data_IF_828237008627
#
_entry.id   IF_828237008627
#
_cell.length_a   1.000
_cell.length_b   1.000
_cell.length_c   1.000
_cell.angle_alpha   90.00
_cell.angle_beta   90.00
_cell.angle_gamma   90.00
#
_symmetry.space_group_name_H-M   'P 1'
#
loop_
_entity.id
_entity.type
_entity.pdbx_description
1 polymer ?
#
# COMPACT_ATOMS: atom_id res chain seq x y z
N UNK A 1 -3.68 0.70 15.54
CA UNK A 1 -4.47 -0.70 16.42
C UNK A 1 -4.13 -1.71 17.51
N UNK A 2 -4.78 -1.32 18.33
CA UNK A 2 -4.65 -2.03 19.67
C UNK A 2 -4.45 -3.57 20.11
N UNK A 3 -3.33 -4.01 20.61
CA UNK A 3 -3.90 -6.01 20.81
C UNK A 3 -3.89 -5.95 22.42
N UNK A 4 -4.99 -6.02 23.12
CA UNK A 4 -5.48 -6.19 24.41
C UNK A 4 -4.87 -7.46 25.00
N UNK A 5 -4.17 -8.61 24.37
CA UNK A 5 -3.75 -9.78 24.81
C UNK A 5 -2.85 -9.78 25.04
N UNK A 6 -1.53 -8.96 24.08
CA UNK A 6 -0.13 -8.45 24.44
C UNK A 6 0.06 -7.11 25.18
N UNK A 7 -0.41 -6.44 25.07
CA UNK A 7 -1.01 -4.95 25.53
C UNK A 7 0.22 -3.98 24.81
N UNK A 8 -0.17 -4.11 23.24
CA UNK A 8 0.91 -3.35 22.48
C UNK A 8 0.08 -2.91 21.20
N UNK A 9 0.68 -1.61 21.10
CA UNK A 9 -0.41 -0.75 19.64
C UNK A 9 0.33 -0.61 18.56
N UNK A 10 0.09 -1.14 17.72
CA UNK A 10 0.40 -1.14 16.04
C UNK A 10 0.40 0.36 15.66
N UNK A 11 1.37 0.53 15.31
CA UNK A 11 1.61 2.20 14.90
C UNK A 11 2.47 2.06 13.29
N UNK A 12 2.30 2.31 11.99
CA UNK A 12 3.20 2.32 11.21
C UNK A 12 4.44 3.17 11.35
N UNK A 13 4.49 3.59 12.33
CA UNK A 13 6.29 4.68 12.23
C UNK A 13 6.80 3.67 13.28
N UNK A 14 6.46 2.45 14.39
CA UNK A 14 7.25 2.24 15.04
C UNK A 14 7.11 0.45 14.59
N UNK A 15 5.98 0.00 14.81
CA UNK A 15 6.01 -1.41 15.16
C UNK A 15 5.60 -2.31 13.73
N UNK A 16 5.71 -1.47 12.50
CA UNK A 16 5.44 -2.34 11.68
C UNK A 16 6.12 -3.26 11.10
N UNK A 17 7.07 -3.78 11.17
CA UNK A 17 8.19 -4.96 10.88
C UNK A 17 8.19 -6.34 12.07
N UNK A 18 7.03 -5.76 13.36
CA UNK A 18 7.28 -6.99 14.01
C UNK A 18 6.13 -8.12 13.86
N UNK A 19 6.39 -9.35 13.38
CA UNK A 19 5.58 -10.30 12.76
C UNK A 19 5.13 -10.61 13.61
N UNK A 20 4.71 -10.28 14.62
CA UNK A 20 3.94 -11.07 15.66
C UNK A 20 2.01 -10.19 15.11
N UNK A 21 2.35 -8.94 14.46
CA UNK A 21 1.34 -8.16 13.71
C UNK A 21 0.44 -9.17 12.36
N UNK A 22 1.89 -9.42 11.95
CA UNK A 22 1.50 -10.40 10.54
C UNK A 22 1.69 -11.63 10.53
N UNK A 23 0.24 -12.60 11.69
CA UNK A 23 0.39 -14.05 11.47
C UNK A 23 0.42 -15.12 10.07
N UNK A 24 0.25 -14.29 8.87
CA UNK A 24 -0.16 -14.78 7.78
C UNK A 24 1.09 -14.37 7.11
N UNK A 25 1.37 -15.13 6.07
CA UNK A 25 1.99 -15.36 4.93
C UNK A 25 1.40 -14.14 3.97
N UNK A 26 2.69 -13.48 3.66
CA UNK A 26 2.14 -12.57 1.95
C UNK A 26 2.56 -13.36 0.68
N UNK A 27 1.71 -13.01 -0.08
CA UNK A 27 1.64 -13.40 -1.67
C UNK A 27 3.05 -13.78 -2.02
N UNK A 28 3.76 -12.94 -1.92
CA UNK A 28 5.31 -13.13 -2.28
C UNK A 28 6.14 -14.15 -1.78
N UNK A 29 5.68 -13.88 -0.40
CA UNK A 29 6.69 -15.28 0.37
C UNK A 29 5.71 -16.81 0.37
N UNK A 30 4.70 -16.80 -0.30
CA UNK A 30 4.30 -17.94 -0.48
C UNK A 30 4.85 -18.80 -1.98
N UNK A 31 5.04 -17.17 -3.19
CA UNK A 31 5.49 -17.48 -4.06
C UNK A 31 7.15 -18.40 -3.88
N UNK A 32 7.81 -17.84 -3.03
CA UNK A 32 8.88 -17.99 -2.86
C UNK A 32 9.45 -19.12 -2.25
N UNK A 33 8.50 -19.91 -1.92
CA UNK A 33 8.28 -21.20 -1.20
C UNK A 33 8.02 -22.36 -2.64
N UNK A 34 8.20 -22.48 -3.93
CA UNK A 34 8.33 -22.87 -5.35
C UNK A 34 9.26 -22.65 -5.67
N UNK A 35 9.59 -24.15 -6.24
CA UNK A 35 11.35 -24.09 -6.45
C UNK A 35 11.41 -23.56 -8.03
N UNK A 36 12.92 -22.16 -7.84
CA UNK A 36 12.81 -21.50 -8.46
C UNK A 36 11.96 -20.98 -8.55
N UNK A 37 10.82 -20.09 -8.10
CA UNK A 37 9.94 -18.59 -8.03
C UNK A 37 10.98 -18.04 -7.63
N UNK A 38 10.77 -16.09 -7.44
CA UNK A 38 11.70 -15.37 -7.10
C UNK A 38 10.52 -14.03 -7.23
N UNK A 39 10.48 -13.36 -6.10
CA UNK A 39 9.34 -12.29 -6.14
C UNK A 39 9.94 -10.66 -5.56
N UNK A 40 9.46 -9.99 -6.39
CA UNK A 40 10.20 -8.48 -6.06
C UNK A 40 9.02 -7.76 -5.68
N UNK A 41 9.27 -6.74 -4.98
CA UNK A 41 7.75 -6.13 -3.89
C UNK A 41 8.50 -4.18 -4.14
N UNK A 42 7.90 -3.39 -4.49
CA UNK A 42 8.60 -2.33 -3.83
C UNK A 42 7.17 -1.09 -3.98
N UNK A 43 7.56 -0.84 -2.54
CA UNK A 43 6.49 0.31 -1.91
C UNK A 43 5.31 -0.43 -1.06
N UNK A 44 4.92 -1.74 -1.55
CA UNK A 44 3.43 -2.45 -0.84
C UNK A 44 3.82 -2.53 0.78
N UNK A 45 3.28 -2.41 2.23
CA UNK A 45 3.10 -2.75 3.08
C UNK A 45 3.75 -3.99 3.02
N UNK A 46 4.66 -3.96 3.91
CA UNK A 46 5.88 -5.50 4.31
C UNK A 46 6.31 -6.12 3.66
N UNK A 47 6.73 -5.38 2.90
CA UNK A 47 7.41 -5.43 1.38
C UNK A 47 9.31 -6.14 1.61
N UNK A 48 9.38 -5.47 3.44
CA UNK A 48 10.73 -6.38 3.72
C UNK A 48 10.24 -7.50 4.27
N UNK A 49 9.45 -7.90 4.29
CA UNK A 49 9.47 -9.53 4.70
C UNK A 49 9.47 -10.59 3.47
N UNK A 50 10.82 -11.19 3.97
CA UNK A 50 10.84 -12.60 2.70
C UNK A 50 10.78 -12.46 1.87
N UNK A 51 11.38 -11.45 0.98
CA UNK A 51 11.62 -11.49 -0.25
C UNK A 51 12.78 -11.65 -1.56
N UNK A 52 12.86 -12.26 -2.15
CA UNK A 52 14.36 -12.38 -3.12
C UNK A 52 14.94 -11.18 -3.92
N UNK A 53 13.98 -10.22 -4.14
CA UNK A 53 14.61 -8.91 -4.91
C UNK A 53 14.01 -8.00 -4.10
N UNK A 54 14.85 -7.08 -3.59
CA UNK A 54 14.61 -6.02 -2.49
C UNK A 54 15.25 -4.79 -3.05
N UNK A 55 14.65 -3.77 -3.13
CA UNK A 55 15.59 -2.16 -3.62
C UNK A 55 14.82 -1.11 -2.46
N UNK A 56 15.69 -0.52 -1.78
CA UNK A 56 15.62 0.27 -0.81
C UNK A 56 14.66 1.12 -1.71
N UNK A 57 13.61 1.84 -1.30
CA UNK A 57 12.02 2.57 -1.74
C UNK A 57 12.09 3.73 -0.70
N UNK A 58 12.04 4.92 -1.47
CA UNK A 58 11.86 6.13 -0.97
C UNK A 58 10.34 6.99 -1.72
N UNK A 59 9.21 7.28 -0.61
CA UNK A 59 7.86 7.49 -0.84
C UNK A 59 8.22 9.19 -1.94
N UNK A 60 9.78 9.02 -2.40
CA UNK A 60 10.46 10.88 -3.06
C UNK A 60 10.71 9.87 -4.76
N UNK A 61 10.88 8.74 -4.29
CA UNK A 61 11.01 8.01 -5.90
C UNK A 61 10.09 8.15 -6.99
N UNK A 62 10.53 8.52 -8.17
CA UNK A 62 9.62 8.61 -9.16
C UNK A 62 9.09 7.27 -9.50
N UNK A 63 7.47 7.19 -9.82
CA UNK A 63 7.03 5.99 -10.16
C UNK A 63 7.67 5.25 -11.16
N UNK A 64 8.05 6.09 -12.06
CA UNK A 64 8.28 5.42 -13.50
C UNK A 64 10.00 4.97 -13.28
N UNK A 65 10.32 5.39 -12.25
CA UNK A 65 11.37 4.06 -11.84
C UNK A 65 11.52 3.00 -11.24
N UNK A 66 9.80 2.90 -10.39
CA UNK A 66 9.50 1.54 -10.04
C UNK A 66 9.15 0.96 -11.31
N UNK A 67 8.27 1.23 -12.15
CA UNK A 67 8.08 0.57 -13.58
C UNK A 67 8.96 0.16 -14.28
N UNK A 68 10.24 1.00 -14.11
CA UNK A 68 11.58 0.03 -14.76
C UNK A 68 12.23 -0.56 -13.82
N UNK A 69 12.19 -0.63 -12.75
CA UNK A 69 13.12 -1.47 -11.87
C UNK A 69 12.11 -2.64 -12.30
N UNK A 70 10.83 -2.99 -11.58
CA UNK A 70 10.14 -4.21 -12.01
C UNK A 70 10.17 -4.97 -12.91
N UNK A 71 10.29 -4.19 -14.04
CA UNK A 71 9.91 -4.80 -15.41
C UNK A 71 11.53 -5.26 -15.60
N UNK A 72 12.03 -4.40 -15.39
CA UNK A 72 13.98 -4.91 -15.52
C UNK A 72 13.89 -6.42 -14.38
N UNK A 73 13.96 -6.62 -13.43
CA UNK A 73 13.42 -7.75 -12.70
C UNK A 73 12.32 -8.95 -13.81
N UNK A 74 11.86 -9.08 -14.45
CA UNK A 74 10.92 -9.45 -14.36
C UNK A 74 11.83 -10.19 -15.95
N UNK A 75 13.10 -9.50 -16.58
CA UNK A 75 13.44 -9.78 -17.65
C UNK A 75 15.32 -10.06 -16.88
N UNK A 76 15.35 -10.14 -15.56
CA UNK A 76 16.77 -10.66 -15.49
C UNK A 76 16.76 -11.99 -16.14
N UNK A 77 18.33 -11.83 -16.83
CA UNK A 77 18.33 -12.86 -17.50
C UNK A 77 18.77 -13.66 -16.50
N UNK A 78 19.59 -13.35 -15.37
CA UNK A 78 20.10 -15.72 -14.25
C UNK A 78 18.91 -15.40 -13.64
N UNK A 79 18.26 -14.24 -13.15
CA UNK A 79 17.35 -14.74 -11.80
C UNK A 79 15.93 -13.31 -12.06
N UNK A 80 15.35 -14.11 -12.78
CA UNK A 80 14.01 -13.72 -12.98
C UNK A 80 13.18 -13.36 -12.14
N UNK A 81 12.41 -12.89 -11.67
CA UNK A 81 11.24 -13.03 -10.66
C UNK A 81 9.85 -13.39 -11.77
N UNK A 82 9.15 -14.20 -10.73
CA UNK A 82 8.32 -15.13 -11.85
C UNK A 82 6.55 -13.89 -10.68
N UNK A 83 6.71 -13.16 -9.89
CA UNK A 83 5.63 -12.23 -8.91
C UNK A 83 6.17 -11.04 -8.86
N UNK A 84 5.71 -9.99 -9.39
CA UNK A 84 5.86 -8.76 -9.08
C UNK A 84 5.09 -7.11 -8.78
N UNK A 85 5.22 -6.67 -7.26
CA UNK A 85 4.35 -5.56 -6.82
C UNK A 85 4.88 -4.14 -6.88
N UNK A 86 4.35 -3.21 -7.32
CA UNK A 86 5.14 -2.13 -7.19
C UNK A 86 3.89 -1.09 -7.04
N UNK A 87 3.76 -0.27 -5.75
CA UNK A 87 2.54 0.78 -5.35
C UNK A 87 2.84 2.01 -5.47
N UNK A 88 2.12 2.89 -6.05
CA UNK A 88 1.67 4.48 -6.33
C UNK A 88 0.82 5.28 -5.24
N UNK A 89 1.27 5.98 -4.80
CA UNK A 89 0.87 7.26 -3.31
C UNK A 89 -0.26 7.61 -4.06
N UNK A 90 -0.20 8.01 -5.22
CA UNK A 90 -1.62 8.80 -6.17
C UNK A 90 -2.66 7.95 -6.44
N UNK A 91 -3.90 8.40 -6.47
CA UNK A 91 -4.18 9.94 -6.40
C UNK A 91 -4.59 9.63 -4.87
N UNK A 92 -4.37 8.95 -3.62
CA UNK A 92 -4.53 8.79 -2.19
C UNK A 92 -3.88 10.22 -1.75
N UNK A 93 -3.09 10.73 -1.91
CA UNK A 93 -1.85 11.47 -1.43
C UNK A 93 -2.15 13.00 -1.17
N UNK A 94 -3.11 13.18 -2.63
CA UNK A 94 -4.01 14.59 -3.11
C UNK A 94 -5.10 14.50 -2.56
N UNK A 95 -6.25 13.69 -2.81
CA UNK A 95 -7.42 13.40 -2.28
C UNK A 95 -7.13 13.65 -0.98
N UNK A 96 -6.45 12.85 -0.33
CA UNK A 96 -6.53 13.40 1.76
C UNK A 96 -6.04 15.21 1.75
N UNK A 97 -5.21 15.83 1.24
CA UNK A 97 -5.22 17.20 1.27
C UNK A 97 -6.05 17.96 0.35
N UNK A 98 -6.66 17.62 -0.66
CA UNK A 98 -7.80 18.55 -1.49
C UNK A 98 -9.40 18.49 -1.44
N UNK A 99 -9.62 16.96 -1.03
CA UNK A 99 -10.81 16.07 -1.05
C UNK A 99 -11.20 15.51 -2.52
N UNK A 100 -11.81 14.57 -2.71
CA UNK A 100 -11.86 14.22 -4.60
C UNK A 100 -11.84 14.31 -5.03
N UNK A 101 -13.34 15.67 -4.57
CA UNK A 101 -13.96 16.56 -5.79
C UNK A 101 -13.23 17.88 -6.05
N UNK A 102 -11.78 17.93 -5.59
CA UNK A 102 -11.23 18.93 -5.86
C UNK A 102 -10.60 19.71 -7.09
N UNK A 103 -10.42 20.68 -7.55
CA UNK A 103 -10.28 20.82 -8.95
C UNK A 103 -8.71 20.14 -9.43
N UNK A 104 -7.76 19.88 -8.69
CA UNK A 104 -6.36 19.16 -8.74
C UNK A 104 -6.87 18.33 -9.04
N UNK A 105 -7.84 17.16 -8.83
CA UNK A 105 -7.57 15.36 -8.85
C UNK A 105 -8.26 15.34 -10.47
N UNK A 106 -8.30 16.06 -11.31
CA UNK A 106 -8.25 15.97 -13.20
C UNK A 106 -7.02 15.85 -13.27
N UNK A 107 -6.15 16.41 -12.56
CA UNK A 107 -4.55 16.02 -13.16
C UNK A 107 -3.68 15.09 -12.39
N UNK A 108 -4.37 14.82 -11.10
CA UNK A 108 -3.82 13.78 -10.73
C UNK A 108 -3.98 12.50 -11.19
N UNK A 109 -5.38 12.15 -11.29
CA UNK A 109 -5.62 11.00 -12.27
C UNK A 109 -4.66 11.09 -13.50
N UNK A 110 -4.92 11.90 -13.96
CA UNK A 110 -4.41 11.84 -15.32
C UNK A 110 -2.93 11.57 -15.32
N UNK A 111 -2.56 11.96 -14.46
CA UNK A 111 -0.50 11.78 -13.85
C UNK A 111 -0.79 10.02 -13.81
N UNK A 112 -1.84 9.35 -12.86
CA UNK A 112 -1.83 8.33 -12.70
C UNK A 112 -1.98 7.17 -14.07
N UNK A 113 -2.88 7.79 -14.70
CA UNK A 113 -2.92 7.32 -16.22
C UNK A 113 -2.07 7.41 -17.50
N UNK A 114 -1.21 8.36 -17.26
CA UNK A 114 -0.17 8.42 -18.24
C UNK A 114 1.28 7.36 -17.25
N UNK A 115 0.91 7.18 -16.53
CA UNK A 115 1.89 6.10 -15.56
C UNK A 115 1.61 4.73 -16.03
N UNK A 116 0.14 4.03 -15.98
CA UNK A 116 -0.23 3.29 -16.57
C UNK A 116 -0.01 3.03 -18.08
N UNK A 117 -0.33 3.92 -18.77
CA UNK A 117 -0.30 3.83 -20.06
C UNK A 117 1.61 3.64 -20.58
N UNK A 118 2.30 4.71 -19.31
CA UNK A 118 4.12 3.81 -19.94
C UNK A 118 4.49 3.06 -19.63
N UNK A 119 4.03 2.03 -18.24
CA UNK A 119 3.99 0.13 -17.94
C UNK A 119 3.36 -0.04 -19.14
N UNK A 120 2.45 0.01 -19.70
CA UNK A 120 1.69 -0.93 -20.62
C UNK A 120 2.49 -0.74 -22.27
N UNK A 121 2.80 0.33 -22.42
CA UNK A 121 3.63 1.03 -23.80
C UNK A 121 5.21 0.01 -23.26
N UNK A 122 5.57 -0.21 -22.36
CA UNK A 122 6.90 -0.97 -22.54
C UNK A 122 6.79 -2.36 -21.82
N UNK A 123 5.30 -3.03 -21.36
CA UNK A 123 5.49 -4.34 -21.64
C UNK A 123 5.11 -4.79 -23.16
N UNK A 124 4.35 -3.75 -24.17
CA UNK A 124 3.92 -4.39 -25.48
C UNK A 124 5.59 -3.86 -26.26
N UNK A 125 6.61 -2.99 -25.76
CA UNK A 125 7.91 -3.00 -26.57
C UNK A 125 8.48 -4.08 -26.43
N UNK A 126 8.18 -5.38 -25.15
CA UNK A 126 9.10 -5.95 -25.04
C UNK A 126 8.62 -7.71 -25.14
N UNK A 127 9.09 -8.62 -26.29
CA UNK A 127 8.55 -9.67 -26.45
C UNK A 127 7.89 -10.80 -25.61
N UNK A 128 8.99 -10.89 -24.78
CA UNK A 128 8.90 -11.54 -23.54
C UNK A 128 7.98 -11.45 -22.71
N UNK A 129 7.96 -9.84 -22.12
CA UNK A 129 6.93 -9.41 -21.13
C UNK A 129 5.59 -9.53 -21.75
N UNK A 130 5.30 -8.95 -23.51
CA UNK A 130 4.16 -8.88 -24.01
C UNK A 130 2.86 -10.32 -23.79
N UNK A 131 3.85 -11.74 -24.23
CA UNK A 131 3.75 -12.52 -24.24
C UNK A 131 3.06 -13.58 -22.54
N UNK A 132 4.18 -12.96 -21.97
CA UNK A 132 4.23 -13.75 -20.89
C UNK A 132 3.28 -13.25 -18.95
N UNK A 133 4.06 -12.08 -19.38
CA UNK A 133 3.20 -11.05 -17.95
C UNK A 133 1.65 -10.90 -17.73
N UNK A 134 1.46 -11.13 -16.63
CA UNK A 134 -0.21 -11.15 -15.98
C UNK A 134 -0.26 -9.34 -15.38
N UNK A 135 -0.82 -8.58 -16.04
CA UNK A 135 -1.02 -7.52 -14.99
C UNK A 135 -2.33 -7.48 -14.26
N UNK A 136 -2.34 -7.41 -13.23
CA UNK A 136 -3.28 -6.80 -12.55
C UNK A 136 -2.66 -5.44 -11.78
N UNK A 137 -4.15 -4.27 -12.13
CA UNK A 137 -4.19 -2.99 -11.61
C UNK A 137 -5.14 -2.78 -10.34
N UNK A 138 -5.36 -2.44 -9.52
CA UNK A 138 -6.02 -2.08 -8.18
C UNK A 138 -5.56 -1.67 -7.39
N UNK A 139 -6.74 -0.88 -6.47
CA UNK A 139 -6.63 -0.03 -5.47
C UNK A 139 -7.09 -0.92 -4.22
N UNK A 140 -6.63 0.03 -3.03
CA UNK A 140 -6.43 -0.47 -1.48
C UNK A 140 -8.41 0.10 -1.17
N UNK A 141 -8.55 0.91 -1.51
CA UNK A 141 -9.65 1.70 -1.06
C UNK A 141 -10.37 2.69 -2.57
N UNK A 142 -11.45 3.62 -2.07
CA UNK A 142 -11.96 4.94 -2.61
C UNK A 142 -11.28 6.03 -1.57
N UNK A 143 -12.04 7.02 -2.01
CA UNK A 143 -11.73 8.31 -1.28
C UNK A 143 -13.10 9.23 -1.37
N UNK A 144 -13.68 9.72 -0.01
CA UNK A 144 -15.08 10.66 0.58
C UNK A 144 -14.53 11.94 0.65
N UNK A 145 -15.29 13.04 0.50
CA UNK A 145 -15.27 14.39 0.95
C UNK A 145 -15.66 14.23 2.45
N UNK A 146 -15.00 14.89 3.12
CA UNK A 146 -14.85 15.32 4.37
C UNK A 146 -15.70 16.52 4.23
N UNK A 147 -16.49 17.08 4.07
CA UNK A 147 -16.68 18.44 4.60
C UNK A 147 -16.59 18.70 6.24
N UNK A 148 -15.78 19.19 6.95
CA UNK A 148 -14.93 19.59 7.94
C UNK A 148 -16.31 19.98 8.66
N UNK A 149 -15.88 19.10 10.26
CA UNK A 149 -16.94 19.77 11.54
C UNK A 149 -18.50 19.81 11.04
N UNK A 150 -19.11 19.29 9.91
CA UNK A 150 -20.39 20.03 10.17
C UNK A 150 -21.47 19.22 10.59
N UNK A 151 -21.22 17.83 11.23
CA UNK A 151 -21.50 17.07 12.78
C UNK A 151 -20.63 16.37 13.17
N UNK A 152 -19.09 16.63 13.87
CA UNK A 152 -18.24 16.16 14.58
C UNK A 152 -18.64 15.16 15.81
N UNK A 153 -18.69 13.94 15.80
CA UNK A 153 -18.97 13.41 16.86
C UNK A 153 -18.12 12.94 17.95
N UNK A 154 -18.22 14.22 18.87
CA UNK A 154 -17.16 13.88 20.02
C UNK A 154 -17.38 12.64 21.15
N UNK A 155 -16.68 11.40 21.06
CA UNK A 155 -17.10 10.82 21.98
C UNK A 155 -17.53 11.43 23.71
N UNK A 156 -16.59 12.31 24.07
CA UNK A 156 -16.46 12.92 25.36
C UNK A 156 -18.13 13.63 25.76
N UNK A 157 -18.77 13.48 24.44
CA UNK A 157 -20.21 14.43 24.90
C UNK A 157 -21.00 13.18 25.26
N UNK A 158 -21.06 11.75 25.18
CA UNK A 158 -21.82 10.69 25.34
C UNK A 158 -21.07 9.71 26.25
N UNK A 159 -19.85 9.61 26.47
CA UNK A 159 -19.15 8.42 27.57
C UNK A 159 -18.70 9.33 28.64
N UNK A 160 -18.28 8.81 30.15
CA UNK A 160 -17.29 8.95 30.16
C UNK A 160 -15.56 8.44 30.30
N UNK A 161 -14.80 9.31 29.43
CA UNK A 161 -13.91 9.16 28.89
C UNK A 161 -12.97 8.33 29.98
N UNK A 162 -12.77 8.60 31.06
CA UNK A 162 -11.92 7.91 32.20
C UNK A 162 -12.09 6.63 32.37
N UNK A 163 -13.24 6.24 31.40
CA UNK A 163 -13.79 4.57 32.09
C UNK A 163 -13.81 3.75 30.31
N UNK A 164 -13.10 4.64 29.87
CA UNK A 164 -12.85 3.92 28.13
C UNK A 164 -11.56 4.63 27.47
N UNK A 165 -11.04 3.75 26.39
CA UNK A 165 -9.45 4.01 25.65
C UNK A 165 -10.02 3.81 24.39
N UNK A 166 -9.70 5.07 23.43
CA UNK A 166 -9.99 4.70 21.99
C UNK A 166 -8.59 4.64 21.53
N UNK A 167 -8.72 3.99 20.04
CA UNK A 167 -7.31 3.46 19.01
C UNK A 167 -8.16 3.61 17.54
N UNK A 168 -7.37 4.11 17.09
CA UNK A 168 -7.51 4.21 15.47
C UNK A 168 -7.26 5.94 15.17
N UNK A 169 -7.84 6.10 14.24
CA UNK A 169 -7.93 7.27 13.77
C UNK A 169 -9.59 7.46 13.11
N UNK A 170 -10.32 8.74 12.81
CA UNK A 170 -11.44 8.66 11.88
C UNK A 170 -11.32 8.34 10.61
N UNK A 171 -12.26 7.41 9.99
CA UNK A 171 -13.22 7.34 10.07
C UNK A 171 -13.47 5.93 11.01
N UNK A 172 -13.12 5.35 11.13
CA UNK A 172 -12.80 3.97 12.12
C UNK A 172 -12.09 3.94 13.22
N UNK A 173 -12.50 3.80 14.30
CA UNK A 173 -11.94 4.14 15.85
C UNK A 173 -12.48 2.98 16.54
N UNK A 174 -12.53 2.34 17.32
CA UNK A 174 -12.00 1.69 18.46
C UNK A 174 -12.12 1.31 19.37
N UNK A 175 -13.60 1.39 20.43
CA UNK A 175 -13.31 2.22 21.76
C UNK A 175 -13.71 0.69 22.95
N UNK A 176 -12.52 1.04 23.87
CA UNK A 176 -12.41 -0.23 24.67
C UNK A 176 -13.17 0.47 26.58
N UNK A 177 -14.13 -0.47 26.61
CA UNK A 177 -14.34 0.52 28.20
C UNK A 177 -13.58 -0.94 29.32
N UNK A 178 -13.01 -0.11 30.31
CA UNK A 178 -12.20 -0.11 31.19
C UNK A 178 -13.35 -0.88 32.48
N UNK A 179 -13.54 -1.95 33.11
CA UNK A 179 -14.03 -2.61 33.89
C UNK A 179 -13.56 -2.12 35.02
#
# INVERSE_FOLDING_TARGET
MFDPKTNVTFDSSGNMTNGDWWPHRTIWSINEKRNGARSGVLGWPQELIRISKFQPFSRKTPFRDLIDQVLHWFNDPNEPINFGSIYFFEPDLTGHKTGPYSQNMTKVVRDCDEHLGYLLDKIDANENLRKNLHLIVASDHGMEQVNGTDHPLYIEDYIDTRKAKAYGVPPAMNIFVES
#
